data_IF_796645598033
#
_entry.id   IF_796645598033
#
_cell.length_a   1.000
_cell.length_b   1.000
_cell.length_c   1.000
_cell.angle_alpha   90.00
_cell.angle_beta   90.00
_cell.angle_gamma   90.00
#
_symmetry.space_group_name_H-M   'P 1'
#
loop_
_entity.id
_entity.type
_entity.pdbx_description
1 polymer ?
#
# COMPACT_ATOMS: atom_id res chain seq x y z
N UNK A 1 23.22 -3.01 24.28
CA UNK A 1 23.05 -3.55 23.22
C UNK A 1 23.73 -2.72 22.57
N UNK A 2 24.47 -2.41 21.28
CA UNK A 2 25.17 -1.90 20.36
C UNK A 2 24.45 -2.09 19.48
N UNK A 3 25.11 -1.21 18.49
CA UNK A 3 23.90 -1.14 17.09
C UNK A 3 24.30 -2.36 16.44
N UNK A 4 25.40 -2.71 16.30
CA UNK A 4 25.31 -4.02 15.51
C UNK A 4 24.65 -5.34 16.01
N UNK A 5 25.02 -5.59 17.36
CA UNK A 5 24.19 -6.62 18.37
C UNK A 5 22.89 -6.62 17.89
N UNK A 6 21.64 -5.19 17.85
CA UNK A 6 20.60 -4.77 17.36
C UNK A 6 20.37 -5.14 16.03
N UNK A 7 21.15 -5.20 15.25
CA UNK A 7 20.91 -5.20 13.83
C UNK A 7 20.66 -6.63 13.92
N UNK A 8 22.20 -7.26 14.54
CA UNK A 8 22.39 -8.86 14.70
C UNK A 8 20.98 -9.84 14.87
N UNK A 9 20.51 -9.43 15.47
CA UNK A 9 19.32 -10.09 16.82
C UNK A 9 17.95 -9.92 15.64
N UNK A 10 17.27 -8.81 15.08
CA UNK A 10 16.59 -9.08 14.23
C UNK A 10 16.54 -10.13 12.95
N UNK A 11 18.00 -10.01 12.36
CA UNK A 11 18.63 -10.53 11.58
C UNK A 11 18.54 -12.55 11.52
N UNK A 12 18.63 -12.52 13.08
CA UNK A 12 18.71 -13.95 13.08
C UNK A 12 17.61 -15.46 12.67
N UNK A 13 18.47 -16.06 12.17
CA UNK A 13 17.32 -16.73 11.35
C UNK A 13 18.06 -18.57 12.71
N UNK A 14 16.99 -18.46 12.66
CA UNK A 14 15.32 -19.13 12.07
C UNK A 14 14.40 -18.06 12.51
N UNK A 15 14.37 -17.35 13.38
CA UNK A 15 13.42 -16.95 13.94
C UNK A 15 13.12 -15.63 12.76
N UNK A 16 13.70 -15.20 12.14
CA UNK A 16 13.33 -14.01 10.85
C UNK A 16 12.26 -14.72 10.09
N UNK A 17 12.32 -16.29 9.56
CA UNK A 17 11.68 -16.43 8.98
C UNK A 17 10.45 -17.20 9.20
N UNK A 18 10.62 -17.71 10.26
CA UNK A 18 9.55 -18.14 11.49
C UNK A 18 8.29 -16.52 11.35
N UNK A 19 9.10 -15.73 11.65
CA UNK A 19 7.81 -14.97 12.17
C UNK A 19 7.44 -14.49 10.17
N UNK A 20 7.73 -14.19 9.51
CA UNK A 20 7.53 -13.88 8.20
C UNK A 20 6.48 -14.75 7.84
N UNK A 21 6.77 -15.89 7.97
CA UNK A 21 5.82 -17.09 7.97
C UNK A 21 4.70 -16.94 8.36
N UNK A 22 4.88 -16.70 9.68
CA UNK A 22 3.17 -16.38 10.57
C UNK A 22 2.94 -14.82 9.76
N UNK A 23 3.29 -13.88 9.32
CA UNK A 23 2.89 -12.62 8.95
C UNK A 23 1.79 -13.24 7.36
N UNK A 24 2.77 -13.99 6.65
CA UNK A 24 1.88 -14.67 5.43
C UNK A 24 0.84 -15.39 5.57
N UNK A 25 0.49 -16.23 7.38
CA UNK A 25 -0.42 -16.53 7.36
C UNK A 25 -1.50 -16.06 7.56
N UNK A 26 -1.44 -14.87 8.60
CA UNK A 26 -2.02 -13.91 9.20
C UNK A 26 -3.05 -12.93 8.12
N UNK A 27 -2.20 -12.62 6.83
CA UNK A 27 -2.19 -12.11 5.88
C UNK A 27 -3.59 -12.68 5.07
N UNK A 28 -2.94 -14.08 4.84
CA UNK A 28 -3.79 -15.10 3.78
C UNK A 28 -5.36 -15.41 4.50
N UNK A 29 -5.37 -15.49 6.00
CA UNK A 29 -6.25 -15.26 6.79
C UNK A 29 -7.03 -14.23 6.24
N UNK A 30 -6.48 -12.65 6.54
CA UNK A 30 -7.15 -11.81 6.18
C UNK A 30 -8.23 -11.74 4.80
N UNK A 31 -7.30 -11.86 3.88
CA UNK A 31 -7.58 -12.21 2.29
C UNK A 31 -8.78 -12.90 2.04
N UNK A 32 -8.80 -14.10 2.88
CA UNK A 32 -9.81 -15.50 3.10
C UNK A 32 -11.69 -14.53 3.55
N UNK A 33 -11.35 -13.64 4.64
CA UNK A 33 -12.48 -12.86 5.40
C UNK A 33 -13.05 -12.01 4.02
N UNK A 34 -12.09 -11.54 3.30
CA UNK A 34 -12.77 -10.67 2.29
C UNK A 34 -13.08 -11.38 1.03
N UNK A 35 -12.59 -12.57 0.77
CA UNK A 35 -13.26 -13.45 -0.22
C UNK A 35 -14.42 -13.64 0.86
N UNK A 36 -14.93 -14.35 1.87
CA UNK A 36 -16.05 -14.81 1.94
C UNK A 36 -16.95 -13.56 2.28
N UNK A 37 -16.47 -13.08 2.51
CA UNK A 37 -17.47 -11.50 2.50
C UNK A 37 -17.73 -11.20 1.39
N UNK A 38 -17.03 -10.84 0.13
CA UNK A 38 -17.17 -10.24 -1.24
C UNK A 38 -18.21 -11.30 -1.90
N UNK A 39 -18.33 -12.79 -1.39
CA UNK A 39 -19.03 -14.29 -1.91
C UNK A 39 -20.31 -14.08 -1.11
N UNK A 40 -20.18 -13.51 0.22
CA UNK A 40 -21.74 -13.49 0.99
C UNK A 40 -22.19 -12.40 0.10
N UNK A 41 -21.93 -11.30 -0.25
CA UNK A 41 -22.47 -9.86 -0.98
C UNK A 41 -22.74 -9.92 -1.98
N UNK A 42 -22.19 -10.36 -2.90
CA UNK A 42 -22.17 -10.02 -4.53
C UNK A 42 -22.51 -12.14 -4.83
N UNK A 43 -23.04 -11.69 -5.47
CA UNK A 43 -23.63 -13.77 -6.23
C UNK A 43 -23.27 -13.73 -7.66
N UNK A 44 -22.54 -12.61 -8.40
CA UNK A 44 -22.32 -12.17 -10.03
C UNK A 44 -20.69 -12.09 -9.82
N UNK A 45 -19.82 -12.98 -10.47
CA UNK A 45 -18.25 -12.95 -10.61
C UNK A 45 -17.88 -11.35 -10.57
N UNK A 46 -18.35 -11.03 -11.66
CA UNK A 46 -17.24 -9.47 -11.91
C UNK A 46 -17.36 -8.56 -10.28
N UNK A 47 -18.92 -8.48 -10.00
CA UNK A 47 -18.93 -7.96 -8.66
C UNK A 47 -18.38 -8.28 -7.32
N UNK A 48 -17.95 -9.21 -7.43
CA UNK A 48 -17.54 -9.99 -6.54
C UNK A 48 -15.98 -10.06 -6.92
N UNK A 49 -14.89 -10.00 -7.94
CA UNK A 49 -13.87 -9.47 -8.30
C UNK A 49 -13.40 -8.26 -7.81
N UNK A 50 -14.48 -7.01 -8.01
CA UNK A 50 -14.31 -5.94 -7.53
C UNK A 50 -14.57 -5.49 -6.31
N UNK A 51 -15.47 -5.98 -5.56
CA UNK A 51 -15.53 -6.12 -3.96
C UNK A 51 -13.80 -6.67 -3.61
N UNK A 52 -14.22 -7.33 -4.00
CA UNK A 52 -12.72 -8.21 -3.27
C UNK A 52 -11.41 -7.60 -3.01
N UNK A 53 -10.95 -6.79 -4.46
CA UNK A 53 -9.92 -5.98 -5.21
C UNK A 53 -9.94 -4.57 -4.15
N UNK A 54 -11.20 -3.92 -4.01
CA UNK A 54 -11.80 -3.02 -3.00
C UNK A 54 -11.22 -3.04 -1.96
N UNK A 55 -11.48 -4.20 -0.89
CA UNK A 55 -11.56 -4.35 0.14
C UNK A 55 -10.05 -4.70 0.08
N UNK A 56 -9.17 -5.24 -0.55
CA UNK A 56 -7.67 -5.20 -0.59
C UNK A 56 -6.91 -4.02 -0.49
N UNK A 57 -7.36 -3.44 -1.50
CA UNK A 57 -6.98 -1.89 -1.94
C UNK A 57 -6.77 -1.41 -0.81
N UNK A 58 -7.90 -0.99 -0.03
CA UNK A 58 -8.35 -0.47 1.50
C UNK A 58 -7.55 -0.83 2.49
N UNK A 59 -7.25 -2.21 2.74
CA UNK A 59 -6.02 -2.46 3.88
C UNK A 59 -4.94 -2.52 2.93
N UNK A 60 -4.02 -2.14 2.05
CA UNK A 60 -2.70 -1.75 1.84
C UNK A 60 -2.79 -0.53 1.50
N UNK A 61 -3.52 0.46 1.81
CA UNK A 61 -3.47 1.31 1.94
C UNK A 61 -3.88 1.95 3.03
N UNK A 62 -4.34 1.56 3.85
CA UNK A 62 -4.18 1.83 5.76
C UNK A 62 -2.78 1.28 6.16
N UNK A 63 -2.43 0.00 5.80
CA UNK A 63 -1.06 -0.62 6.31
C UNK A 63 0.03 0.61 6.18
N UNK A 64 -0.17 0.97 4.39
CA UNK A 64 1.12 1.84 4.35
C UNK A 64 0.78 3.06 4.64
N UNK A 65 -0.33 3.96 4.46
CA UNK A 65 -0.39 5.41 5.22
C UNK A 65 0.14 5.47 6.86
N UNK A 66 -0.47 4.30 7.47
CA UNK A 66 0.51 3.97 9.03
C UNK A 66 1.41 3.43 9.26
N UNK A 67 2.13 2.68 8.25
CA UNK A 67 3.54 1.92 8.31
C UNK A 67 4.37 3.62 8.03
N UNK A 68 4.55 3.88 7.09
CA UNK A 68 5.16 5.37 6.84
C UNK A 68 5.30 6.45 8.02
N UNK A 69 4.41 6.67 8.89
CA UNK A 69 4.25 7.02 9.91
C UNK A 69 4.75 6.56 11.04
N UNK A 70 4.65 5.21 11.14
CA UNK A 70 5.51 4.67 12.35
C UNK A 70 6.74 4.39 12.15
N UNK A 71 7.47 4.17 10.53
CA UNK A 71 9.00 3.85 9.95
C UNK A 71 9.42 5.21 10.41
N UNK A 72 9.18 6.64 10.58
CA UNK A 72 9.59 7.90 10.77
C UNK A 72 9.60 8.16 12.10
N UNK A 73 8.50 7.85 13.30
CA UNK A 73 8.84 7.67 14.43
C UNK A 73 9.69 6.41 14.50
N UNK A 74 10.08 5.29 14.44
CA UNK A 74 10.62 4.87 14.34
C UNK A 74 12.08 4.88 14.10
N UNK A 75 12.75 5.46 13.59
CA UNK A 75 13.66 6.02 12.75
C UNK A 75 14.22 6.89 13.75
N UNK A 76 13.64 8.09 13.88
CA UNK A 76 13.55 9.17 15.55
C UNK A 76 13.99 8.40 16.76
N UNK A 77 12.75 7.53 17.00
CA UNK A 77 13.39 6.91 18.22
C UNK A 77 15.13 6.29 18.25
N UNK A 78 15.21 5.43 16.80
CA UNK A 78 16.29 4.61 16.52
C UNK A 78 17.87 5.62 17.21
N UNK A 79 17.46 6.47 15.69
CA UNK A 79 18.86 7.70 16.33
C UNK A 79 19.13 8.04 17.78
N UNK A 80 17.80 8.49 18.48
CA UNK A 80 17.78 9.07 19.63
C UNK A 80 18.09 7.79 20.83
N UNK A 81 18.29 6.87 20.44
CA UNK A 81 18.75 5.48 21.13
C UNK A 81 20.19 5.52 20.74
N UNK A 82 20.51 5.74 20.18
CA UNK A 82 21.96 4.89 19.34
C UNK A 82 23.05 6.57 19.62
N UNK A 83 22.44 7.71 19.25
CA UNK A 83 23.52 8.99 19.86
C UNK A 83 23.17 8.81 21.16
N UNK A 84 24.19 8.67 21.40
CA UNK A 84 24.62 8.66 22.77
C UNK A 84 25.83 9.78 22.88
N UNK A 85 26.47 10.51 22.33
CA UNK A 85 27.80 11.14 22.49
C UNK A 85 28.05 11.61 21.33
N UNK A 86 28.98 12.70 21.22
CA UNK A 86 29.81 13.21 20.01
C UNK A 86 29.00 14.82 19.52
N UNK A 87 29.96 15.17 18.54
CA UNK A 87 29.29 16.36 18.49
C UNK A 87 27.83 16.86 17.38
N UNK A 88 27.63 15.25 16.93
CA UNK A 88 26.16 15.00 16.25
C UNK A 88 24.98 15.22 17.36
N UNK A 89 25.42 14.54 18.88
CA UNK A 89 24.24 14.41 19.89
C UNK A 89 24.20 15.91 20.03
N UNK A 90 24.98 17.18 20.21
CA UNK A 90 24.75 18.27 20.45
C UNK A 90 23.55 18.99 19.31
N UNK A 91 24.38 19.01 18.45
CA UNK A 91 23.44 19.24 16.78
C UNK A 91 21.55 18.56 17.34
N UNK A 92 21.80 17.21 17.82
CA UNK A 92 20.64 16.30 17.42
C UNK A 92 19.61 16.92 18.44
N UNK A 93 20.05 16.83 20.09
CA UNK A 93 19.22 17.20 20.85
C UNK A 93 18.92 19.15 21.14
N UNK A 94 19.66 19.74 20.19
CA UNK A 94 19.18 21.30 19.64
C UNK A 94 17.80 21.56 18.76
N UNK A 95 17.70 20.25 17.82
CA UNK A 95 17.15 20.37 16.92
C UNK A 95 15.91 19.25 16.99
N UNK A 96 16.11 17.69 17.33
CA UNK A 96 15.28 16.87 17.67
C UNK A 96 13.72 16.60 17.06
N UNK A 97 13.56 17.89 18.03
CA UNK A 97 12.13 18.07 17.66
C UNK A 97 11.43 18.58 16.52
N UNK A 98 12.33 19.49 15.75
CA UNK A 98 12.04 20.39 14.84
C UNK A 98 12.13 19.28 13.74
N UNK A 99 13.02 18.38 13.87
CA UNK A 99 13.38 17.13 12.69
C UNK A 99 12.71 16.04 12.99
N UNK A 100 11.86 15.84 14.01
CA UNK A 100 10.70 14.92 13.96
C UNK A 100 9.55 15.42 13.43
N UNK A 101 8.95 16.91 13.07
CA UNK A 101 8.47 17.74 13.03
C UNK A 101 8.41 17.75 11.28
N UNK A 102 9.93 17.72 10.72
CA UNK A 102 10.33 17.50 9.28
C UNK A 102 10.61 15.69 8.45
N UNK A 103 10.20 15.00 9.68
CA UNK A 103 9.97 13.96 9.05
C UNK A 103 8.69 13.18 9.52
N UNK A 104 7.81 13.78 10.00
CA UNK A 104 6.49 13.43 10.29
C UNK A 104 5.80 14.39 8.83
N UNK A 105 5.87 15.25 8.19
CA UNK A 105 5.90 15.87 6.77
C UNK A 105 6.01 15.17 5.71
N UNK A 106 7.75 14.61 5.87
CA UNK A 106 7.89 13.65 4.82
C UNK A 106 7.44 12.60 4.39
N UNK A 107 6.73 12.12 6.16
CA UNK A 107 5.50 10.79 5.89
C UNK A 107 4.22 11.21 5.18
N UNK A 108 4.38 12.13 5.18
CA UNK A 108 2.73 12.34 4.86
C UNK A 108 3.13 12.58 3.08
N UNK A 109 4.50 12.95 2.77
CA UNK A 109 4.78 13.13 1.35
C UNK A 109 4.92 11.73 0.94
N UNK A 110 5.78 11.25 1.67
CA UNK A 110 6.05 9.79 1.12
C UNK A 110 5.10 8.64 1.00
N UNK A 111 3.65 8.89 1.43
CA UNK A 111 2.42 8.28 1.67
C UNK A 111 1.87 8.76 0.03
N UNK A 112 1.74 10.26 -0.52
CA UNK A 112 1.37 10.68 -1.41
C UNK A 112 2.06 9.77 -2.85
N UNK A 113 3.55 9.55 -2.54
CA UNK A 113 4.27 8.84 -3.69
C UNK A 113 4.40 7.21 -3.66
N UNK A 114 4.25 6.90 -2.48
CA UNK A 114 3.66 5.08 -2.10
C UNK A 114 2.29 4.69 -2.75
N UNK A 115 1.30 5.72 -2.94
CA UNK A 115 0.33 5.83 -3.61
C UNK A 115 -0.23 5.98 -5.01
N UNK A 116 1.50 6.42 -5.66
CA UNK A 116 1.41 6.23 -7.22
C UNK A 116 2.50 5.09 -7.48
N UNK A 117 3.31 5.00 -7.02
CA UNK A 117 4.18 3.93 -7.17
C UNK A 117 4.00 2.66 -6.61
N UNK A 118 3.41 2.55 -5.79
CA UNK A 118 3.20 0.67 -5.20
C UNK A 118 2.03 0.60 -5.35
N UNK A 119 1.44 1.18 -5.09
CA UNK A 119 -0.32 0.49 -5.02
C UNK A 119 -0.92 1.51 -6.10
N UNK A 120 -0.82 0.88 -7.58
CA UNK A 120 -2.07 1.63 -8.83
C UNK A 120 -3.27 1.53 -8.55
N UNK A 121 -3.75 2.33 -7.55
CA UNK A 121 -5.31 2.40 -7.05
C UNK A 121 -5.99 2.52 -8.22
N UNK A 122 -6.83 1.76 -8.36
CA UNK A 122 -7.57 1.59 -9.95
C UNK A 122 -9.14 1.74 -9.80
N UNK A 123 -9.05 1.25 -8.23
CA UNK A 123 -10.63 1.09 -7.90
C UNK A 123 -11.19 2.04 -7.18
N UNK A 124 -10.35 2.42 -6.41
CA UNK A 124 -10.77 3.72 -5.17
C UNK A 124 -10.91 5.13 -6.00
N UNK A 125 -11.98 5.61 -5.43
CA UNK A 125 -12.47 7.08 -6.06
C UNK A 125 -11.58 8.37 -4.49
N UNK A 126 -11.56 9.25 -4.83
CA UNK A 126 -11.24 10.47 -4.25
C UNK A 126 -11.46 10.45 -3.37
N UNK A 127 -13.01 10.60 -2.66
CA UNK A 127 -13.21 10.33 -1.98
C UNK A 127 -13.10 9.44 -0.47
N UNK A 128 -13.34 7.97 -0.87
CA UNK A 128 -12.53 6.59 -0.50
C UNK A 128 -11.50 7.27 -0.09
N UNK A 129 -10.83 7.44 -0.57
CA UNK A 129 -8.92 7.57 -0.29
C UNK A 129 -8.89 8.75 0.88
N UNK A 130 -9.76 9.75 0.72
CA UNK A 130 -9.97 10.49 1.89
C UNK A 130 -10.17 9.41 3.27
N UNK A 131 -11.51 9.12 3.60
CA UNK A 131 -11.93 8.37 4.50
C UNK A 131 -10.97 7.57 4.91
N UNK A 132 -10.49 6.17 3.81
CA UNK A 132 -9.19 5.28 4.60
C UNK A 132 -7.95 6.41 4.87
N UNK A 133 -7.45 7.60 4.77
CA UNK A 133 -6.90 8.07 5.18
C UNK A 133 -6.91 8.69 6.02
N UNK A 134 -8.22 8.75 6.63
CA UNK A 134 -9.09 9.31 7.99
C UNK A 134 -8.89 8.26 9.03
N UNK A 135 -9.05 6.78 8.06
CA UNK A 135 -9.14 5.69 9.40
C UNK A 135 -7.47 5.12 9.64
N UNK A 136 -6.77 5.71 8.99
CA UNK A 136 -5.27 5.51 8.70
C UNK A 136 -4.75 6.46 9.81
N UNK A 137 -5.47 7.59 10.14
CA UNK A 137 -5.11 8.63 11.08
C UNK A 137 -5.81 8.07 12.90
N UNK A 138 -7.10 7.62 12.88
CA UNK A 138 -7.58 6.58 13.48
C UNK A 138 -6.85 5.46 14.04
N UNK A 139 -6.45 4.76 12.87
CA UNK A 139 -5.18 3.35 13.35
C UNK A 139 -4.21 3.85 14.12
N UNK A 140 -3.59 5.17 13.56
CA UNK A 140 -2.23 5.23 14.08
C UNK A 140 -2.53 6.51 15.44
N UNK A 141 -3.99 7.30 15.90
CA UNK A 141 -3.96 7.04 17.68
C UNK A 141 -4.21 5.94 18.12
N UNK A 142 -4.96 5.11 18.08
CA UNK A 142 -4.90 3.92 18.58
C UNK A 142 -3.78 2.93 19.37
N UNK A 143 -2.95 2.99 17.80
CA UNK A 143 -1.43 2.28 18.26
C UNK A 143 -0.27 3.68 19.19
N UNK A 144 -0.64 4.52 18.85
CA UNK A 144 0.06 6.00 20.18
C UNK A 144 -0.64 5.63 21.41
N UNK A 145 -1.88 5.70 21.32
CA UNK A 145 -2.58 5.64 22.88
C UNK A 145 -2.66 4.06 23.92
N UNK A 146 -2.34 2.93 22.84
CA UNK A 146 -1.54 1.77 23.58
C UNK A 146 -0.11 1.78 24.00
N UNK A 147 0.94 2.64 23.07
CA UNK A 147 2.24 2.81 23.59
C UNK A 147 2.09 4.01 25.07
N UNK A 148 1.36 4.98 25.20
CA UNK A 148 1.38 5.52 25.98
C UNK A 148 1.03 5.11 27.57
N UNK A 149 -0.27 4.18 27.09
CA UNK A 149 -0.97 3.18 28.11
C UNK A 149 0.53 2.69 28.96
N UNK A 150 0.98 2.11 28.35
CA UNK A 150 2.22 0.78 28.50
C UNK A 150 3.12 1.05 29.07
N UNK A 151 3.43 2.11 28.49
CA UNK A 151 5.31 3.05 28.38
C UNK A 151 5.19 4.37 28.69
N UNK A 152 5.17 4.69 29.89
CA UNK A 152 5.39 6.13 30.25
C UNK A 152 6.58 6.67 30.48
N UNK A 153 6.96 7.20 29.33
CA UNK A 153 8.25 7.50 28.82
C UNK A 153 7.87 8.94 28.13
N UNK A 154 8.16 9.90 28.23
CA UNK A 154 8.53 11.38 27.90
C UNK A 154 8.75 11.18 26.70
N UNK A 155 9.09 10.61 26.03
CA UNK A 155 9.79 10.11 24.34
C UNK A 155 8.58 10.16 23.75
N UNK A 156 7.58 8.79 24.15
CA UNK A 156 6.24 9.01 23.87
C UNK A 156 5.46 10.02 23.80
N UNK A 157 5.48 10.95 24.79
CA UNK A 157 4.27 11.75 24.93
C UNK A 157 4.93 13.80 24.01
N UNK A 158 5.85 13.30 23.63
CA UNK A 158 6.44 14.02 22.67
C UNK A 158 6.09 13.75 21.36
N UNK A 159 6.71 12.59 20.86
CA UNK A 159 5.91 11.71 19.58
C UNK A 159 4.66 11.78 19.36
N UNK A 160 3.42 11.58 20.17
CA UNK A 160 2.42 11.58 20.48
C UNK A 160 1.54 13.09 19.68
N UNK A 161 1.65 14.23 20.76
CA UNK A 161 1.72 15.66 20.58
C UNK A 161 2.15 15.88 19.25
N UNK A 162 3.56 15.47 18.69
CA UNK A 162 3.64 16.02 17.49
C UNK A 162 2.71 15.57 16.26
N UNK A 163 2.47 14.28 16.41
CA UNK A 163 1.46 13.47 15.70
C UNK A 163 -0.05 13.98 15.64
N UNK A 164 -0.49 14.68 17.08
CA UNK A 164 -1.86 15.15 16.79
C UNK A 164 -1.90 16.29 16.43
N UNK A 165 -0.87 17.12 16.89
CA UNK A 165 -0.30 18.57 16.08
C UNK A 165 -0.84 18.41 14.72
N UNK A 166 -0.48 17.69 13.68
CA UNK A 166 -0.04 17.42 12.65
C UNK A 166 -1.95 17.00 11.88
N UNK A 167 -2.19 15.80 13.10
CA UNK A 167 -3.52 15.67 12.57
C UNK A 167 -4.24 16.92 12.97
N UNK A 168 -4.44 17.56 13.69
CA UNK A 168 -4.89 18.75 14.00
C UNK A 168 -5.21 19.64 12.62
N UNK A 169 -3.54 19.81 12.43
CA UNK A 169 -3.32 20.81 11.51
C UNK A 169 -4.32 20.49 9.86
N UNK A 170 -3.68 19.05 9.30
CA UNK A 170 -5.15 18.10 8.33
C UNK A 170 -6.50 18.28 8.59
N UNK A 171 -7.04 18.54 9.95
CA UNK A 171 -8.34 18.74 10.02
C UNK A 171 -8.81 20.44 10.16
N UNK A 172 -8.01 21.35 10.66
CA UNK A 172 -7.93 22.82 10.37
C UNK A 172 -8.48 23.40 8.97
N UNK A 173 -7.41 22.41 8.04
CA UNK A 173 -7.55 22.47 6.47
C UNK A 173 -8.66 21.87 6.31
N UNK A 174 -9.62 21.13 6.55
CA UNK A 174 -10.93 20.43 6.40
C UNK A 174 -12.13 21.29 6.87
N UNK A 175 -11.68 22.28 8.02
CA UNK A 175 -12.54 23.23 8.69
C UNK A 175 -13.62 24.29 7.35
N UNK A 176 -12.81 24.17 6.60
CA UNK A 176 -13.12 25.08 5.29
C UNK A 176 -14.84 24.76 4.69
N UNK A 177 -15.21 23.65 5.23
CA UNK A 177 -16.35 22.44 5.49
C UNK A 177 -16.69 21.77 5.97
N UNK A 178 -16.87 21.92 7.10
CA UNK A 178 -17.67 20.86 8.62
C UNK A 178 -18.23 19.80 8.01
N UNK A 179 -19.38 20.18 6.47
CA UNK A 179 -19.99 18.71 6.08
C UNK A 179 -19.28 17.78 5.01
N UNK A 180 -18.21 18.32 4.62
CA UNK A 180 -17.27 17.16 4.31
C UNK A 180 -16.81 16.26 4.69
N UNK A 181 -16.27 17.09 6.63
CA UNK A 181 -15.55 16.71 7.18
C UNK A 181 -16.44 15.37 8.00
N UNK A 182 -17.56 15.61 8.07
CA UNK A 182 -18.85 14.55 8.27
C UNK A 182 -18.81 13.50 7.81
N UNK A 183 -19.18 13.83 6.32
CA UNK A 183 -19.06 13.04 5.31
C UNK A 183 -17.79 11.67 5.53
N UNK A 184 -16.56 12.17 5.54
CA UNK A 184 -15.61 11.72 5.33
C UNK A 184 -15.70 10.72 6.85
N UNK A 185 -16.06 10.76 8.02
CA UNK A 185 -16.15 10.13 9.45
C UNK A 185 -17.00 9.45 8.81
N UNK A 186 -18.01 9.74 8.31
CA UNK A 186 -19.16 8.40 8.07
C UNK A 186 -18.66 7.57 7.24
N UNK A 187 -17.99 7.73 6.36
CA UNK A 187 -17.51 6.92 4.77
C UNK A 187 -16.10 6.78 5.66
N UNK A 188 -15.21 6.84 6.74
CA UNK A 188 -14.41 5.96 7.93
C UNK A 188 -14.47 5.40 8.69
N UNK A 189 -16.22 5.32 9.04
CA UNK A 189 -16.53 4.52 9.96
C UNK A 189 -17.20 3.18 9.57
N UNK A 190 -17.55 3.31 8.05
CA UNK A 190 -17.47 1.74 7.26
C UNK A 190 -16.62 1.41 7.04
N UNK A 191 -14.81 1.76 6.91
CA UNK A 191 -13.67 1.38 6.63
C UNK A 191 -13.32 0.76 8.68
N UNK A 192 -14.15 0.72 9.27
CA UNK A 192 -13.42 0.49 10.94
C UNK A 192 -13.12 -0.88 10.59
N UNK A 193 -14.13 -1.71 10.18
CA UNK A 193 -13.74 -3.41 10.40
C UNK A 193 -12.37 -3.79 9.87
N UNK A 194 -11.92 -3.25 8.77
CA UNK A 194 -10.63 -3.50 8.03
C UNK A 194 -9.70 -2.52 8.89
N UNK A 195 -9.78 -1.26 9.84
CA UNK A 195 -8.94 -0.83 10.97
C UNK A 195 -8.73 -2.14 11.74
N UNK A 196 -10.02 -2.43 12.36
CA UNK A 196 -9.78 -3.63 13.37
C UNK A 196 -9.34 -4.71 13.14
N UNK A 197 -9.02 -5.57 11.53
CA UNK A 197 -8.43 -6.87 11.25
C UNK A 197 -7.14 -6.15 11.36
N UNK A 198 -6.62 -4.90 10.55
CA UNK A 198 -4.62 -4.80 11.00
C UNK A 198 -4.52 -4.86 12.55
N UNK A 199 -5.40 -3.55 12.83
CA UNK A 199 -5.27 -4.29 14.86
C UNK A 199 -4.86 -5.19 15.29
N UNK A 200 -5.61 -6.11 14.91
CA UNK A 200 -5.46 -7.48 15.28
C UNK A 200 -4.52 -7.83 14.76
N UNK A 201 -4.37 -8.22 13.48
CA UNK A 201 -3.21 -8.49 12.55
C UNK A 201 -1.75 -8.58 13.61
N UNK A 202 -2.01 -6.94 13.74
CA UNK A 202 -0.46 -6.38 14.92
C UNK A 202 -0.39 -7.00 15.97
N UNK A 203 -1.50 -6.77 16.96
CA UNK A 203 -1.68 -7.29 18.20
C UNK A 203 -1.49 -8.61 18.26
N UNK A 204 -1.73 -9.46 17.25
CA UNK A 204 -1.15 -11.48 16.89
C UNK A 204 0.15 -11.09 16.99
N UNK A 205 1.05 -10.52 16.02
CA UNK A 205 2.36 -10.27 15.30
C UNK A 205 3.14 -9.83 17.02
N UNK A 206 2.88 -8.42 17.19
CA UNK A 206 3.55 -7.91 18.64
C UNK A 206 3.14 -8.98 19.64
N UNK A 207 2.03 -10.08 19.72
CA UNK A 207 2.32 -10.96 21.38
C UNK A 207 3.21 -11.96 21.17
N UNK A 208 3.05 -12.78 19.42
CA UNK A 208 3.67 -13.76 19.38
C UNK A 208 5.33 -13.64 19.63
N UNK A 209 5.71 -12.22 18.94
CA UNK A 209 6.92 -11.69 18.61
C UNK A 209 7.90 -11.04 20.11
N UNK A 210 7.01 -11.13 21.12
CA UNK A 210 6.76 -10.77 22.37
C UNK A 210 7.09 -11.80 23.39
N UNK A 211 6.28 -13.07 23.15
CA UNK A 211 6.46 -14.46 23.75
C UNK A 211 7.69 -15.03 22.98
N UNK A 212 8.13 -14.94 22.24
CA UNK A 212 9.37 -15.33 21.75
C UNK A 212 10.31 -15.15 21.45
N UNK A 213 10.41 -13.95 22.65
CA UNK A 213 12.01 -13.15 22.47
C UNK A 213 12.24 -12.07 21.13
N UNK A 214 11.36 -12.60 20.11
CA UNK A 214 12.10 -12.09 19.05
C UNK A 214 12.36 -10.39 19.13
N UNK A 215 10.49 -10.15 19.08
CA UNK A 215 10.74 -8.66 19.26
C UNK A 215 10.84 -8.21 20.90
N UNK A 216 12.36 -7.00 20.90
CA UNK A 216 13.05 -6.80 22.34
C UNK A 216 11.78 -5.84 23.01
N UNK A 217 11.43 -6.27 24.15
CA UNK A 217 11.12 -5.21 25.08
C UNK A 217 11.46 -4.06 25.54
N UNK A 218 12.70 -4.13 25.71
CA UNK A 218 13.93 -3.05 26.51
C UNK A 218 13.92 -2.05 25.66
N UNK A 219 13.15 -0.90 25.24
CA UNK A 219 13.68 0.40 24.44
C UNK A 219 13.40 -0.12 22.93
N UNK A 220 12.32 -0.35 22.51
CA UNK A 220 12.19 -0.93 21.19
C UNK A 220 10.74 -0.77 21.03
N UNK A 221 9.79 -0.51 21.43
CA UNK A 221 7.92 -0.84 21.29
C UNK A 221 7.93 -0.31 19.48
N UNK A 222 7.98 1.15 19.85
CA UNK A 222 7.88 1.32 18.39
C UNK A 222 8.38 0.92 17.02
N UNK A 223 9.59 0.86 17.51
CA UNK A 223 10.23 0.39 16.28
C UNK A 223 10.14 -1.34 16.40
N UNK A 224 9.59 -1.87 16.96
CA UNK A 224 9.01 -3.38 16.68
C UNK A 224 7.62 -3.27 16.14
N UNK A 225 6.58 -2.17 16.70
CA UNK A 225 5.64 -2.25 15.92
C UNK A 225 6.04 -1.59 14.00
N UNK A 226 7.11 -0.94 14.00
CA UNK A 226 7.62 -0.66 12.69
C UNK A 226 8.32 -1.92 12.18
N UNK A 227 8.52 -2.67 13.12
CA UNK A 227 9.17 -4.22 12.35
C UNK A 227 7.64 -4.97 12.09
N UNK A 228 7.17 -5.23 12.68
CA UNK A 228 5.69 -5.64 12.44
C UNK A 228 5.11 -5.18 10.72
N UNK A 229 5.03 -3.69 10.55
CA UNK A 229 4.42 -3.39 9.64
C UNK A 229 5.19 -3.66 8.15
N UNK A 230 6.67 -3.27 8.32
CA UNK A 230 7.76 -3.83 7.58
C UNK A 230 7.42 -5.40 7.25
N UNK A 231 7.11 -6.13 8.05
CA UNK A 231 6.56 -7.57 7.61
C UNK A 231 5.48 -7.99 7.01
N UNK A 232 4.60 -7.04 7.09
CA UNK A 232 2.91 -7.08 6.56
C UNK A 232 3.16 -6.10 5.09
N UNK A 233 4.40 -5.09 5.00
CA UNK A 233 4.00 -4.20 3.63
C UNK A 233 4.90 -5.75 2.57
N UNK A 234 6.13 -6.05 3.18
CA UNK A 234 6.83 -7.36 2.65
C UNK A 234 6.13 -8.22 1.45
N UNK A 235 4.94 -9.11 2.86
CA UNK A 235 3.83 -10.05 2.40
C UNK A 235 2.91 -9.49 1.87
N UNK A 236 2.94 -7.95 1.45
CA UNK A 236 1.51 -7.73 0.89
C UNK A 236 2.01 -7.89 -0.46
N UNK A 237 3.51 -7.07 -0.67
CA UNK A 237 4.49 -7.42 -1.77
C UNK A 237 4.68 -8.18 -2.45
N UNK A 238 4.72 -9.69 -1.87
CA UNK A 238 4.74 -10.83 -2.00
C UNK A 238 3.55 -11.31 -2.71
N UNK A 239 2.43 -11.40 -2.05
CA UNK A 239 1.33 -12.12 -2.36
C UNK A 239 0.92 -10.76 -3.71
N UNK A 240 0.75 -9.62 -3.79
CA UNK A 240 0.66 -8.82 -5.13
C UNK A 240 1.32 -8.99 -5.97
N UNK A 241 2.64 -9.65 -6.17
CA UNK A 241 3.80 -9.56 -7.33
C UNK A 241 3.55 -10.65 -7.45
N UNK A 242 3.26 -11.98 -7.27
CA UNK A 242 3.17 -13.27 -7.19
C UNK A 242 2.25 -13.58 -8.75
N UNK A 243 0.76 -13.55 -7.92
CA UNK A 243 -0.46 -13.52 -8.82
C UNK A 243 0.08 -12.58 -10.13
N UNK A 244 0.29 -11.77 -10.28
CA UNK A 244 0.19 -10.91 -11.33
C UNK A 244 1.27 -11.55 -12.41
N UNK A 245 2.85 -11.85 -11.79
CA UNK A 245 3.20 -12.53 -12.87
C UNK A 245 2.65 -13.67 -13.27
N UNK A 246 2.17 -14.45 -12.22
CA UNK A 246 2.12 -16.48 -12.50
C UNK A 246 0.95 -15.72 -13.73
N UNK A 247 -0.31 -14.96 -13.41
CA UNK A 247 -1.69 -14.99 -14.90
C UNK A 247 -0.57 -13.63 -15.73
N UNK A 248 0.16 -13.27 -15.91
CA UNK A 248 1.12 -12.77 -16.82
C UNK A 248 1.71 -14.02 -17.81
N UNK A 249 1.98 -14.69 -17.15
CA UNK A 249 2.66 -16.19 -17.63
C UNK A 249 1.66 -16.93 -18.28
N UNK A 250 0.48 -17.48 -17.68
CA UNK A 250 -0.16 -17.92 -18.07
C UNK A 250 -0.99 -17.40 -19.32
N UNK A 251 -0.84 -16.15 -19.55
CA UNK A 251 -2.00 -15.69 -20.53
C UNK A 251 -1.04 -15.30 -21.66
N UNK A 252 0.39 -15.44 -21.56
CA UNK A 252 1.64 -15.60 -22.74
C UNK A 252 1.45 -17.31 -23.39
N UNK A 253 1.58 -17.85 -22.16
CA UNK A 253 1.77 -19.08 -22.53
C UNK A 253 0.53 -19.60 -23.51
N UNK A 254 -0.97 -19.00 -23.07
CA UNK A 254 -1.97 -19.62 -23.75
C UNK A 254 -1.90 -18.94 -25.21
N UNK A 255 -1.79 -18.00 -25.36
CA UNK A 255 -1.56 -17.33 -26.46
C UNK A 255 -0.65 -17.41 -27.45
N UNK A 256 0.92 -18.10 -27.35
CA UNK A 256 1.48 -19.40 -27.31
C UNK A 256 0.90 -20.27 -28.43
N UNK A 257 0.24 -21.03 -27.00
CA UNK A 257 -0.20 -22.37 -27.50
C UNK A 257 -1.43 -21.88 -28.80
N UNK A 258 -2.38 -20.84 -28.44
CA UNK A 258 -3.52 -20.55 -29.52
C UNK A 258 -2.60 -20.26 -31.23
N UNK A 259 -1.61 -19.62 -30.68
CA UNK A 259 -1.31 -19.15 -32.33
C UNK A 259 -0.14 -20.66 -33.05
N UNK A 260 -0.23 -22.01 -32.42
CA UNK A 260 0.83 -22.82 -32.76
C UNK A 260 -0.54 -23.70 -33.76
N UNK A 261 -1.80 -23.65 -33.55
CA UNK A 261 -3.16 -24.60 -33.45
C UNK A 261 -4.01 -23.98 -34.62
N UNK A 262 -3.35 -22.50 -35.03
CA UNK A 262 -4.48 -21.97 -36.19
C UNK A 262 -3.28 -21.94 -37.48
N UNK A 263 -3.02 -22.91 -37.82
CA UNK A 263 -2.23 -22.94 -38.95
C UNK A 263 -3.30 -22.57 -40.10
N UNK A 264 -3.53 -21.66 -41.23
CA UNK A 264 -4.55 -21.50 -42.37
C UNK A 264 -5.07 -22.37 -43.19
N UNK A 265 -6.31 -22.58 -43.12
CA UNK A 265 -6.44 -23.37 -44.16
C UNK A 265 -5.72 -23.74 -45.72
N UNK A 266 -5.58 -24.89 -46.13
CA UNK A 266 -4.50 -24.49 -47.38
C UNK A 266 -5.84 -24.07 -48.70
N UNK A 267 -5.08 -23.19 -49.19
CA UNK A 267 -6.18 -22.16 -50.32
C UNK A 267 -6.08 -22.93 -51.48
N UNK A 268 -7.44 -23.79 -51.43
CA UNK A 268 -7.51 -24.68 -53.03
C UNK A 268 -7.82 -23.59 -54.03
N UNK A 269 -6.37 -23.89 -54.85
CA UNK A 269 -6.27 -22.75 -55.99
C UNK A 269 -6.79 -23.29 -57.34
N UNK A 270 -7.56 -22.30 -57.47
CA UNK A 270 -8.69 -22.31 -58.59
C UNK A 270 -7.69 -22.08 -59.95
N UNK A 271 -8.59 -22.76 -61.13
CA UNK A 271 -8.18 -22.49 -62.85
C UNK A 271 -7.95 -20.50 -63.01
N UNK A 272 -6.89 -20.37 -63.38
CA UNK A 272 -7.13 -18.94 -64.19
C UNK A 272 -7.68 -18.83 -65.40
N UNK A 273 -8.69 -17.94 -65.47
CA UNK A 273 -9.55 -17.10 -66.59
C UNK A 273 -8.26 -17.23 -67.70
N UNK A 274 -9.00 -17.13 -68.77
CA UNK A 274 -8.26 -16.64 -70.41
C UNK A 274 -8.00 -15.31 -70.10
N UNK A 275 -6.86 -14.70 -70.81
CA UNK A 275 -6.87 -12.90 -71.09
C UNK A 275 -7.83 -13.02 -72.54
N UNK A 276 -8.55 -11.95 -72.67
CA UNK A 276 -9.24 -11.36 -73.97
C UNK A 276 -8.72 -10.05 -73.61
N UNK A 277 -8.23 -8.93 -74.40
CA UNK A 277 -7.77 -7.61 -74.81
C UNK A 277 -8.86 -6.46 -74.92
N UNK A 278 -7.78 -5.53 -74.55
CA UNK A 278 -8.65 -3.88 -73.93
C UNK A 278 -8.72 -3.66 -75.50
N UNK A 279 -9.07 -1.93 -76.17
CA UNK A 279 -9.32 -1.01 -74.88
C UNK A 279 -10.77 -0.56 -74.86
N UNK A 280 -11.17 1.00 -74.62
CA UNK A 280 -10.61 2.16 -74.74
C UNK A 280 -10.78 3.07 -73.65
N UNK A 281 -11.25 4.82 -73.84
CA UNK A 281 -10.79 6.32 -72.55
C UNK A 281 -12.44 6.74 -73.05
N UNK A 282 -12.59 7.45 -72.32
CA UNK A 282 -13.31 8.52 -72.05
C UNK A 282 -13.41 9.08 -70.81
N UNK A 283 -12.59 10.60 -70.73
CA UNK A 283 -12.59 11.26 -69.61
C UNK A 283 -13.67 12.29 -68.86
N UNK A 284 -13.49 12.79 -67.80
CA UNK A 284 -13.94 13.98 -66.79
C UNK A 284 -12.81 13.99 -65.64
N UNK A 285 -12.43 15.16 -65.88
CA UNK A 285 -11.11 15.88 -64.90
C UNK A 285 -12.55 16.71 -63.80
N UNK A 286 -11.59 17.28 -62.90
CA UNK A 286 -11.87 18.18 -61.84
C UNK A 286 -12.65 17.80 -60.20
N UNK A 287 -12.31 18.53 -59.28
CA UNK A 287 -11.14 19.28 -58.51
C UNK A 287 -10.91 19.18 -57.51
N UNK A 288 -9.90 19.51 -56.74
CA UNK A 288 -9.04 19.44 -55.49
C UNK A 288 -9.53 20.54 -54.60
N UNK A 289 -9.73 19.98 -53.63
CA UNK A 289 -9.50 20.88 -52.50
C UNK A 289 -9.40 20.42 -51.08
N UNK A 290 -8.04 20.97 -50.27
CA UNK A 290 -7.25 20.36 -49.28
C UNK A 290 -7.47 21.79 -48.45
N UNK A 291 -8.22 21.76 -47.72
CA UNK A 291 -8.19 23.32 -45.98
C UNK A 291 -7.69 22.56 -45.43
N UNK A 292 -6.11 22.49 -45.27
CA UNK A 292 -5.73 22.76 -43.51
C UNK A 292 -5.33 23.86 -42.95
N UNK A 293 -5.77 24.51 -42.34
CA UNK A 293 -5.28 25.54 -40.96
C UNK A 293 -5.72 25.85 -39.60
N UNK A 294 -4.31 25.87 -39.03
CA UNK A 294 -4.27 25.76 -37.12
C UNK A 294 -5.14 27.16 -36.34
N UNK A 295 -5.59 26.75 -35.76
CA UNK A 295 -5.95 27.92 -34.49
C UNK A 295 -5.77 27.07 -33.44
#
# INVERSE_FOLDING_TARGET
MSYSEYVAHYFQLPQCIIFALLTGVLLCIVYLIFYLYAKGTKKNDDYFEQEFFSLSERYYELIFSGGSIIGFMAVYFLINLFLKSGPFKEIWDSYKDYLLLIFMIISILLNSFLDHVLVRLKHLDREAMASIRLTGMAYMILILCYLKFIYESANYDTLIAYFLTLMIGRFVYFDASFKDFLNCIKNAAANIPIMIMALVNLAILCAYGYSTGYLLKHNGVITNIFFVHLYVIVMIFILHFIPVRLVAKKKVKKLEGAKKTSRPPRERREPRPRRRQQPEIEDVEEEIDIEIIDL
#
